data_IF_795422680510
#
_entry.id   IF_795422680510
#
_cell.length_a   1.000
_cell.length_b   1.000
_cell.length_c   1.000
_cell.angle_alpha   90.00
_cell.angle_beta   90.00
_cell.angle_gamma   90.00
#
_symmetry.space_group_name_H-M   'P 1'
#
loop_
_entity.id
_entity.type
_entity.pdbx_description
1 polymer ?
#
# COMPACT_ATOMS: atom_id res chain seq x y z
N UNK A 1 24.73 3.37 4.72
CA UNK A 1 23.61 2.86 5.56
C UNK A 1 22.81 3.28 5.21
N UNK A 2 21.49 2.95 6.46
CA UNK A 2 20.05 3.53 6.27
C UNK A 2 20.51 4.62 7.91
N UNK A 3 19.80 5.28 7.73
CA UNK A 3 19.24 6.17 8.57
C UNK A 3 18.96 5.80 10.24
N UNK A 4 19.47 5.62 11.19
CA UNK A 4 18.67 4.86 12.68
C UNK A 4 17.00 5.40 12.44
N UNK A 5 16.55 6.91 11.97
CA UNK A 5 15.61 7.43 12.17
C UNK A 5 14.64 6.40 11.71
N UNK A 6 15.38 6.48 10.10
CA UNK A 6 13.92 6.13 9.12
C UNK A 6 14.15 4.07 9.77
N UNK A 7 14.81 4.06 10.14
CA UNK A 7 14.99 2.36 10.32
C UNK A 7 13.47 1.96 11.79
N UNK A 8 13.84 2.95 12.39
CA UNK A 8 12.78 2.96 13.82
C UNK A 8 11.42 3.42 13.53
N UNK A 9 11.38 4.20 12.58
CA UNK A 9 10.18 4.46 11.70
C UNK A 9 9.21 3.19 11.25
N UNK A 10 9.65 2.60 10.45
CA UNK A 10 9.40 1.48 9.56
C UNK A 10 9.33 0.32 10.62
N UNK A 11 10.09 0.18 11.59
CA UNK A 11 9.89 -0.76 12.38
C UNK A 11 8.77 -0.64 13.36
N UNK A 12 8.41 0.93 13.72
CA UNK A 12 7.50 1.05 14.62
C UNK A 12 5.96 0.57 13.83
N UNK A 13 6.01 1.03 12.33
CA UNK A 13 5.14 0.81 11.47
C UNK A 13 4.62 0.08 11.24
N UNK A 14 5.42 -1.23 11.22
CA UNK A 14 5.72 -2.49 10.87
C UNK A 14 4.78 -3.25 12.07
N UNK A 15 5.14 -3.44 13.03
CA UNK A 15 4.26 -3.50 15.04
C UNK A 15 3.02 -3.28 14.35
N UNK A 16 2.62 -1.82 14.17
CA UNK A 16 1.39 -1.26 13.84
C UNK A 16 0.28 -1.91 12.89
N UNK A 17 1.24 -1.97 11.51
CA UNK A 17 0.21 -3.17 10.62
C UNK A 17 0.12 -4.70 10.74
N UNK A 18 1.08 -5.18 11.45
CA UNK A 18 1.22 -6.13 11.65
C UNK A 18 -0.01 -6.68 12.94
N UNK A 19 0.00 -5.70 13.71
CA UNK A 19 -1.17 -5.96 15.28
C UNK A 19 -2.19 -5.88 14.63
N UNK A 20 -2.53 -5.04 13.58
CA UNK A 20 -4.06 -4.41 12.79
C UNK A 20 -4.77 -5.69 12.46
N UNK A 21 -3.86 -6.36 11.42
CA UNK A 21 -3.96 -7.02 10.49
C UNK A 21 -4.08 -8.76 10.99
N UNK A 22 -3.20 -8.79 12.02
CA UNK A 22 -3.34 -9.77 12.69
C UNK A 22 -4.85 -10.16 13.48
N UNK A 23 -5.74 -9.01 13.68
CA UNK A 23 -6.95 -8.77 14.05
C UNK A 23 -7.73 -9.41 12.74
N UNK A 24 -7.73 -8.96 11.87
CA UNK A 24 -8.42 -9.27 10.85
C UNK A 24 -8.59 -10.49 10.15
N UNK A 25 -7.55 -11.35 10.27
CA UNK A 25 -7.37 -12.99 10.48
C UNK A 25 -8.71 -13.30 10.62
N UNK A 26 -9.35 -14.07 9.66
CA UNK A 26 -10.47 -14.86 9.12
C UNK A 26 -10.40 -16.07 9.94
N UNK A 27 -11.37 -16.75 10.49
CA UNK A 27 -11.04 -18.35 11.09
C UNK A 27 -12.17 -18.79 10.07
N UNK A 28 -11.46 -20.45 9.70
CA UNK A 28 -12.65 -21.27 9.07
C UNK A 28 -14.05 -21.15 10.04
N UNK A 29 -14.66 -21.66 9.01
CA UNK A 29 -16.55 -22.10 9.50
C UNK A 29 -16.50 -23.42 9.32
N UNK A 30 -17.19 -23.96 10.33
CA UNK A 30 -18.05 -25.29 10.68
C UNK A 30 -19.45 -25.26 10.54
N UNK A 31 -19.95 -25.60 10.01
CA UNK A 31 -21.48 -25.19 9.98
C UNK A 31 -22.07 -26.83 9.82
N UNK A 32 -22.85 -27.27 10.46
CA UNK A 32 -23.77 -28.97 10.18
C UNK A 32 -25.67 -28.45 10.59
N UNK A 33 -26.32 -28.61 9.55
CA UNK A 33 -27.49 -28.84 9.76
C UNK A 33 -28.05 -29.75 10.45
N UNK A 34 -30.06 -29.65 10.46
CA UNK A 34 -30.45 -30.30 11.22
C UNK A 34 -30.74 -31.86 10.87
N UNK A 35 -30.38 -31.72 9.23
CA UNK A 35 -29.91 -32.75 8.24
C UNK A 35 -28.90 -33.82 8.61
N UNK A 36 -28.26 -33.77 9.35
CA UNK A 36 -26.54 -33.33 9.75
C UNK A 36 -26.03 -33.72 8.12
N UNK A 37 -25.78 -32.32 7.28
CA UNK A 37 -24.76 -32.03 6.62
C UNK A 37 -24.38 -31.09 6.95
N UNK A 38 -22.52 -31.70 6.87
CA UNK A 38 -21.92 -30.71 7.34
C UNK A 38 -20.82 -29.66 6.04
N UNK A 39 -21.43 -28.54 6.00
CA UNK A 39 -20.53 -27.66 5.27
C UNK A 39 -19.27 -27.46 6.13
N UNK A 40 -18.18 -26.80 5.53
CA UNK A 40 -16.91 -26.10 5.88
C UNK A 40 -16.16 -25.18 5.14
N UNK A 41 -16.08 -24.16 5.22
CA UNK A 41 -15.56 -22.70 4.73
C UNK A 41 -14.11 -22.46 4.94
N UNK A 42 -13.05 -22.87 4.76
CA UNK A 42 -11.45 -22.98 4.92
C UNK A 42 -11.02 -21.66 3.92
N UNK A 43 -10.68 -20.71 4.47
CA UNK A 43 -9.53 -19.89 4.30
C UNK A 43 -8.13 -20.55 3.91
N UNK A 44 -8.21 -20.47 2.88
CA UNK A 44 -6.47 -20.66 2.33
C UNK A 44 -5.82 -20.28 1.99
N UNK A 45 -4.18 -19.57 2.07
CA UNK A 45 -3.46 -18.65 1.04
C UNK A 45 -2.92 -19.57 0.11
N UNK A 46 -2.84 -18.45 -0.64
CA UNK A 46 -2.88 -18.31 -2.13
C UNK A 46 -1.07 -18.74 -2.19
N UNK A 47 -0.78 -19.16 -3.07
CA UNK A 47 0.86 -19.46 -2.84
C UNK A 47 1.88 -18.91 -3.29
N UNK A 48 1.73 -17.46 -4.08
CA UNK A 48 2.68 -16.72 -4.58
C UNK A 48 2.10 -15.66 -4.34
N UNK A 49 2.77 -14.11 -4.29
CA UNK A 49 2.43 -12.74 -4.93
C UNK A 49 3.40 -11.78 -5.16
N UNK A 50 3.25 -11.09 -6.24
CA UNK A 50 3.91 -10.46 -6.49
C UNK A 50 3.75 -8.70 -6.09
N UNK A 51 4.84 -8.26 -5.67
CA UNK A 51 4.31 -6.72 -4.79
C UNK A 51 5.05 -5.73 -5.82
N UNK A 52 4.51 -5.10 -6.33
CA UNK A 52 5.02 -3.96 -6.85
C UNK A 52 4.96 -2.76 -5.81
N UNK A 53 6.38 -2.29 -5.50
CA UNK A 53 6.67 -1.20 -5.33
C UNK A 53 7.02 0.24 -5.70
N UNK A 54 5.94 1.24 -5.76
CA UNK A 54 7.02 2.37 -5.92
C UNK A 54 8.68 2.78 -5.87
N UNK A 55 9.41 3.72 -6.17
CA UNK A 55 11.12 3.12 -6.40
C UNK A 55 11.27 3.50 -4.72
N UNK A 56 10.30 4.65 -3.93
CA UNK A 56 10.86 5.20 -2.89
C UNK A 56 9.98 4.73 -1.88
N UNK A 57 9.20 3.95 -2.04
CA UNK A 57 7.66 3.46 -1.19
C UNK A 57 7.74 2.28 -0.10
N UNK A 58 8.76 2.50 0.60
CA UNK A 58 9.18 1.11 1.95
C UNK A 58 7.43 0.82 2.97
N UNK A 59 6.69 1.75 2.59
CA UNK A 59 5.17 1.95 3.28
C UNK A 59 4.42 0.51 2.43
N UNK A 60 4.35 0.79 1.00
CA UNK A 60 3.76 0.57 0.33
C UNK A 60 3.84 -1.35 0.44
N UNK A 61 5.17 -1.71 0.42
CA UNK A 61 5.93 -2.57 0.63
C UNK A 61 5.21 -3.32 2.32
N UNK A 62 5.30 -2.53 3.22
CA UNK A 62 4.52 -2.89 4.61
C UNK A 62 3.41 -3.38 4.67
N UNK A 63 2.38 -2.37 3.63
CA UNK A 63 1.32 -2.48 3.80
C UNK A 63 0.92 -3.75 2.83
N UNK A 64 1.28 -4.10 1.78
CA UNK A 64 1.14 -5.50 1.00
C UNK A 64 1.42 -7.03 1.37
N UNK A 65 2.52 -6.54 2.06
CA UNK A 65 3.72 -8.25 2.31
C UNK A 65 3.12 -8.23 3.93
N UNK A 66 2.85 -7.17 4.83
CA UNK A 66 2.35 -8.12 6.10
C UNK A 66 1.01 -8.61 5.87
N UNK A 67 0.19 -8.20 5.65
CA UNK A 67 -1.20 -9.19 5.28
C UNK A 67 -0.77 -10.29 4.71
N UNK A 68 -0.03 -10.31 3.73
CA UNK A 68 0.43 -11.41 2.90
C UNK A 68 0.85 -12.85 4.18
N UNK A 69 2.03 -12.25 4.85
CA UNK A 69 2.58 -13.03 5.65
C UNK A 69 1.33 -14.00 6.50
N UNK A 70 0.78 -12.86 7.37
CA UNK A 70 0.01 -12.95 7.94
C UNK A 70 -1.56 -13.80 7.82
N UNK A 71 -1.52 -13.89 6.31
CA UNK A 71 -2.34 -14.64 5.45
C UNK A 71 -2.02 -15.85 5.03
N UNK A 72 -0.49 -16.77 5.38
CA UNK A 72 0.30 -17.73 5.33
C UNK A 72 0.66 -17.85 4.12
N UNK A 73 1.02 -16.54 3.01
CA UNK A 73 1.29 -16.61 1.64
C UNK A 73 2.88 -17.02 1.84
N UNK A 74 3.55 -18.21 1.08
CA UNK A 74 5.02 -18.55 1.23
C UNK A 74 5.51 -18.10 0.70
N UNK A 75 5.61 -17.36 -0.87
CA UNK A 75 6.12 -16.58 -1.79
C UNK A 75 6.06 -15.52 -1.97
N UNK A 76 6.92 -14.64 -1.65
CA UNK A 76 6.59 -13.31 -1.77
C UNK A 76 7.56 -12.56 -2.54
N UNK A 77 7.51 -12.26 -4.08
CA UNK A 77 8.33 -11.62 -5.03
C UNK A 77 7.80 -10.33 -5.54
N UNK A 78 9.16 -9.15 -4.83
CA UNK A 78 9.07 -7.88 -4.90
C UNK A 78 9.70 -7.52 -6.84
N UNK A 79 9.19 -6.65 -6.80
CA UNK A 79 9.45 -5.65 -8.11
C UNK A 79 9.52 -4.32 -7.72
N UNK A 80 10.69 -3.35 -7.64
CA UNK A 80 10.68 -2.27 -7.03
C UNK A 80 12.25 -1.98 -7.94
N UNK A 81 11.66 -0.70 -8.97
CA UNK A 81 12.47 0.26 -9.74
C UNK A 81 14.01 0.77 -9.02
N UNK A 82 14.57 0.73 -9.78
CA UNK A 82 15.62 1.68 -9.00
C UNK A 82 15.10 2.95 -9.19
N UNK A 83 16.40 3.81 -8.07
CA UNK A 83 16.17 5.48 -8.22
C UNK A 83 17.16 5.83 -9.02
N UNK A 84 18.16 7.27 -9.30
CA UNK A 84 19.15 6.99 -9.89
C UNK A 84 20.00 5.71 -9.97
N UNK A 85 20.25 4.87 -10.34
CA UNK A 85 20.49 3.38 -10.39
C UNK A 85 20.86 2.62 -9.38
N UNK A 86 19.82 2.90 -8.13
CA UNK A 86 20.13 2.31 -7.06
C UNK A 86 18.61 1.68 -6.43
N UNK A 87 18.53 0.51 -5.99
CA UNK A 87 17.80 0.20 -4.97
C UNK A 87 17.05 1.03 -3.56
N UNK A 88 16.26 1.96 -3.00
CA UNK A 88 15.97 2.26 -2.30
C UNK A 88 16.41 1.88 -0.71
N UNK A 89 17.74 2.40 -0.17
CA UNK A 89 17.74 1.29 1.01
C UNK A 89 16.59 0.90 2.29
N UNK A 90 15.89 1.79 2.21
CA UNK A 90 14.28 1.48 2.92
C UNK A 90 13.75 0.92 2.70
N UNK A 91 13.25 0.56 1.32
CA UNK A 91 12.32 -0.49 1.09
C UNK A 91 13.32 -2.15 0.92
N UNK A 92 14.91 -2.16 0.68
CA UNK A 92 15.56 -2.98 1.27
C UNK A 92 15.16 -3.55 2.37
N UNK A 93 15.17 -2.15 3.21
CA UNK A 93 15.45 -3.09 5.07
C UNK A 93 14.08 -3.42 5.25
N UNK A 94 12.77 -3.18 5.30
CA UNK A 94 11.50 -3.10 5.16
C UNK A 94 11.55 -4.43 4.16
N UNK A 95 12.06 -5.11 3.26
CA UNK A 95 12.62 -6.63 2.51
C UNK A 95 12.75 -7.71 3.68
N UNK A 96 14.38 -7.21 4.16
CA UNK A 96 14.82 -7.83 4.79
C UNK A 96 14.24 -8.08 6.35
N UNK A 97 13.77 -7.50 7.06
CA UNK A 97 12.58 -7.44 7.94
C UNK A 97 11.30 -8.16 7.66
N UNK A 98 11.13 -8.17 6.49
CA UNK A 98 10.02 -9.72 6.28
C UNK A 98 10.66 -10.70 5.57
N UNK A 99 11.84 -10.79 5.52
CA UNK A 99 12.45 -12.36 4.74
C UNK A 99 11.84 -12.50 3.81
N UNK A 100 11.87 -10.90 3.02
CA UNK A 100 11.47 -11.43 1.24
C UNK A 100 13.30 -11.49 0.52
N UNK A 101 13.61 -12.24 -0.32
CA UNK A 101 14.72 -12.64 -0.61
C UNK A 101 14.30 -12.47 -2.56
N UNK A 102 13.22 -12.66 -2.58
CA UNK A 102 13.47 -12.47 -4.18
C UNK A 102 12.78 -10.93 -4.73
N UNK A 103 14.07 -9.89 -4.94
CA UNK A 103 14.10 -8.76 -4.79
C UNK A 103 14.62 -8.29 -6.75
N UNK A 104 13.69 -7.96 -7.74
CA UNK A 104 13.77 -7.58 -8.85
C UNK A 104 13.38 -6.04 -8.84
N UNK A 105 14.89 -5.80 -9.35
CA UNK A 105 15.29 -4.53 -9.77
C UNK A 105 14.49 -3.65 -11.83
N UNK A 106 13.27 -3.87 -11.49
CA UNK A 106 12.05 -3.52 -12.48
C UNK A 106 11.06 -2.52 -11.94
N UNK A 107 10.68 -1.91 -12.96
CA UNK A 107 9.81 -0.84 -12.80
C UNK A 107 8.03 -1.06 -13.98
N UNK A 108 7.25 -0.29 -13.72
CA UNK A 108 6.43 -0.29 -15.28
C UNK A 108 5.45 -1.22 -15.75
N UNK A 109 4.96 -1.17 -16.64
CA UNK A 109 4.37 -2.09 -17.57
C UNK A 109 5.34 -3.89 -17.25
N UNK A 110 6.71 -3.64 -17.67
CA UNK A 110 7.32 -4.52 -17.77
C UNK A 110 7.59 -5.39 -16.41
N UNK A 111 7.57 -4.80 -15.17
CA UNK A 111 7.44 -5.54 -13.83
C UNK A 111 6.02 -6.08 -13.78
N UNK A 112 5.61 -5.76 -14.07
CA UNK A 112 3.93 -6.68 -14.52
C UNK A 112 3.69 -7.01 -14.63
N UNK A 113 4.10 -7.59 -16.27
CA UNK A 113 4.16 -8.71 -16.98
C UNK A 113 5.20 -9.64 -16.65
N UNK A 114 6.20 -9.28 -16.03
CA UNK A 114 7.59 -10.24 -15.81
C UNK A 114 6.91 -11.31 -14.44
N UNK A 115 6.22 -10.51 -14.04
CA UNK A 115 5.45 -10.92 -12.31
C UNK A 115 4.55 -12.04 -12.68
N UNK A 116 3.79 -11.71 -13.46
CA UNK A 116 2.75 -13.01 -14.50
C UNK A 116 3.43 -13.66 -14.91
N UNK A 117 4.04 -13.57 -16.08
CA UNK A 117 4.60 -14.68 -16.70
C UNK A 117 5.82 -14.94 -16.88
N UNK A 118 6.59 -14.20 -16.36
CA UNK A 118 8.24 -14.93 -15.92
C UNK A 118 8.46 -15.30 -14.61
N UNK A 119 7.73 -14.97 -13.43
CA UNK A 119 7.64 -15.16 -12.07
C UNK A 119 6.65 -16.00 -11.84
N UNK A 120 5.53 -15.84 -12.40
CA UNK A 120 4.50 -17.08 -12.38
C UNK A 120 3.85 -16.91 -11.06
N UNK A 121 3.52 -15.44 -10.54
CA UNK A 121 2.83 -15.45 -9.31
C UNK A 121 1.32 -15.24 -9.26
N UNK A 122 0.33 -16.15 -8.22
CA UNK A 122 -0.60 -16.16 -8.71
C UNK A 122 -1.81 -14.85 -8.47
N UNK A 123 -0.77 -14.03 -7.68
CA UNK A 123 -1.31 -12.52 -7.40
C UNK A 123 -0.55 -11.37 -7.62
N UNK A 124 -0.70 -10.35 -8.18
CA UNK A 124 -0.09 -9.35 -8.36
C UNK A 124 -0.80 -7.74 -7.53
N UNK A 125 -0.17 -7.04 -6.37
CA UNK A 125 -0.40 -6.47 -5.58
C UNK A 125 0.35 -5.16 -5.81
N UNK A 126 -0.13 -3.92 -5.37
CA UNK A 126 0.74 -2.59 -5.35
C UNK A 126 0.25 -1.40 -6.08
N UNK A 127 0.58 -0.34 -5.28
CA UNK A 127 0.34 1.14 -6.37
C UNK A 127 1.24 1.00 -7.68
N UNK A 128 0.81 1.86 -8.39
CA UNK A 128 1.81 2.42 -9.72
C UNK A 128 1.05 3.33 -10.58
N UNK A 129 1.72 4.33 -11.12
CA UNK A 129 0.92 4.42 -12.46
C UNK A 129 0.35 3.84 -13.65
N UNK A 130 0.01 5.45 -14.53
CA UNK A 130 -0.61 4.87 -15.48
C UNK A 130 -0.48 3.43 -16.29
N UNK A 131 0.60 3.03 -16.51
CA UNK A 131 1.39 2.62 -17.35
C UNK A 131 1.43 1.31 -16.23
N UNK A 132 1.49 0.91 -15.67
CA UNK A 132 1.35 -0.01 -14.06
C UNK A 132 -0.34 -0.46 -14.29
N UNK A 133 -0.91 0.50 -13.72
CA UNK A 133 -2.78 0.10 -14.03
C UNK A 133 -2.87 -0.53 -15.65
N UNK A 134 -2.13 -0.44 -16.38
CA UNK A 134 -2.67 -0.32 -17.79
C UNK A 134 -2.07 -1.70 -18.24
N UNK A 135 -0.75 -2.54 -17.41
CA UNK A 135 -0.76 -3.43 -17.33
C UNK A 135 -1.02 -4.88 -16.60
N UNK A 136 -1.60 -3.89 -15.56
CA UNK A 136 -2.39 -5.04 -14.37
C UNK A 136 -3.88 -5.26 -15.27
N UNK A 137 -4.49 -4.21 -16.07
CA UNK A 137 -5.51 -4.73 -16.65
C UNK A 137 -5.23 -5.59 -17.85
N UNK A 138 -4.26 -5.93 -18.42
CA UNK A 138 -3.84 -6.79 -19.64
C UNK A 138 -3.53 -8.52 -18.88
N UNK A 139 -3.29 -7.98 -18.15
CA UNK A 139 -2.67 -9.47 -17.47
C UNK A 139 -4.17 -9.86 -16.35
N UNK A 140 -5.50 -9.26 -16.40
CA UNK A 140 -6.13 -9.60 -15.79
C UNK A 140 -6.79 -10.59 -16.17
N UNK A 141 -7.00 -11.78 -15.46
CA UNK A 141 -7.65 -13.35 -16.39
C UNK A 141 -6.23 -14.05 -16.17
N UNK A 142 -5.40 -14.14 -16.52
CA UNK A 142 -4.12 -14.02 -16.60
C UNK A 142 -3.54 -14.75 -14.76
N UNK A 143 -3.86 -13.69 -14.06
CA UNK A 143 -3.36 -13.65 -12.82
C UNK A 143 -3.94 -12.80 -12.00
N UNK A 144 -3.87 -13.30 -10.70
CA UNK A 144 -5.27 -12.24 -9.76
C UNK A 144 -4.71 -11.13 -9.75
N UNK A 145 -5.58 -9.90 -9.69
CA UNK A 145 -5.54 -8.67 -9.41
C UNK A 145 -5.76 -8.21 -8.23
N UNK A 146 -5.39 -6.85 -7.36
CA UNK A 146 -6.54 -6.99 -6.45
C UNK A 146 -7.79 -6.07 -7.47
N UNK A 147 -8.69 -6.23 -6.04
CA UNK A 147 -10.09 -5.70 -6.43
C UNK A 147 -10.28 -4.86 -6.82
N UNK A 148 -9.84 -3.81 -6.58
CA UNK A 148 -9.31 -2.12 -7.54
C UNK A 148 -8.51 -2.06 -7.50
N UNK A 149 -7.88 -1.50 -9.29
CA UNK A 149 -6.88 -0.69 -9.63
C UNK A 149 -6.88 0.06 -9.10
N UNK A 150 -5.56 0.70 -8.72
CA UNK A 150 -5.79 2.34 -7.99
C UNK A 150 -4.81 2.92 -8.38
N UNK A 151 -5.96 4.28 -9.25
CA UNK A 151 -5.91 5.45 -9.92
C UNK A 151 -5.80 6.85 -9.09
N UNK A 152 -5.74 7.80 -9.68
CA UNK A 152 -5.54 9.17 -8.22
C UNK A 152 -6.57 9.33 -7.60
N UNK A 153 -6.30 9.46 -6.32
CA UNK A 153 -6.56 8.89 -5.30
C UNK A 153 -7.78 10.60 -4.66
N UNK A 154 -8.30 10.89 -4.15
CA UNK A 154 -9.31 12.01 -3.69
C UNK A 154 -9.53 11.95 -1.76
N UNK A 155 -9.32 12.65 -1.58
CA UNK A 155 -9.21 13.11 0.03
C UNK A 155 -10.63 14.68 0.09
N UNK A 156 -11.60 14.51 0.95
CA UNK A 156 -12.70 15.03 0.89
C UNK A 156 -12.55 15.13 3.18
N UNK A 157 -12.48 16.26 3.07
CA UNK A 157 -12.34 16.28 4.68
C UNK A 157 -13.48 17.68 5.09
N UNK A 158 -14.47 17.39 6.31
CA UNK A 158 -15.46 18.15 6.36
C UNK A 158 -14.82 18.08 7.69
N UNK A 159 -14.59 19.21 7.97
CA UNK A 159 -13.84 20.54 9.03
C UNK A 159 -14.88 21.35 10.47
N UNK A 160 -15.43 21.67 11.37
CA UNK A 160 -15.97 22.80 11.78
C UNK A 160 -15.13 23.34 12.89
N UNK A 161 -16.02 24.02 13.84
CA UNK A 161 -14.78 25.12 14.23
C UNK A 161 -13.78 24.29 15.46
N UNK A 162 -14.20 23.03 16.12
CA UNK A 162 -13.74 21.96 16.87
C UNK A 162 -12.22 21.03 15.73
N UNK A 163 -12.37 21.51 14.68
CA UNK A 163 -11.39 20.47 14.18
C UNK A 163 -10.23 21.05 14.24
N UNK A 164 -8.90 20.26 14.61
CA UNK A 164 -7.49 20.31 14.32
C UNK A 164 -7.38 20.66 13.11
N UNK A 165 -6.43 21.75 13.14
CA UNK A 165 -5.58 22.43 12.06
C UNK A 165 -5.06 21.68 11.35
N UNK A 166 -3.81 21.41 12.75
CA UNK A 166 -2.44 20.57 12.23
C UNK A 166 -3.00 18.67 11.70
N UNK A 167 -4.09 18.38 11.95
CA UNK A 167 -4.20 16.93 11.00
C UNK A 167 -5.00 17.35 9.71
N UNK A 168 -6.03 18.40 9.56
CA UNK A 168 -6.14 18.54 8.82
C UNK A 168 -5.35 19.16 7.11
N UNK A 169 -4.43 19.82 7.47
CA UNK A 169 -3.26 20.19 7.01
C UNK A 169 -2.07 18.83 6.47
N UNK A 170 -2.09 18.48 7.12
CA UNK A 170 -1.52 16.94 7.23
C UNK A 170 -1.55 16.09 6.40
N UNK A 171 -3.03 15.56 6.58
CA UNK A 171 -3.78 14.68 5.73
C UNK A 171 -4.00 14.94 4.37
N UNK A 172 -3.92 16.54 4.14
CA UNK A 172 -5.01 17.17 2.53
C UNK A 172 -2.95 17.25 1.97
N UNK A 173 -1.89 17.37 2.87
CA UNK A 173 -0.90 17.83 2.06
C UNK A 173 -0.46 15.65 2.14
N UNK A 174 -0.01 14.92 3.19
CA UNK A 174 -0.41 13.56 2.58
C UNK A 174 -0.72 13.35 1.32
N UNK A 175 -2.25 13.77 1.21
CA UNK A 175 -2.92 13.07 0.05
C UNK A 175 -2.30 13.88 -1.52
N UNK A 176 -2.08 15.27 -1.17
CA UNK A 176 -1.36 15.80 -2.28
C UNK A 176 0.07 15.44 -3.10
N UNK A 177 0.66 15.00 -1.93
CA UNK A 177 2.11 14.16 -2.33
C UNK A 177 1.82 12.91 -3.36
N UNK A 178 0.74 12.52 -2.99
CA UNK A 178 0.57 11.03 -3.90
C UNK A 178 0.74 11.47 -5.11
N UNK A 179 -0.01 12.00 -6.15
CA UNK A 179 0.05 12.32 -7.44
C UNK A 179 -0.36 13.67 -8.25
N UNK A 180 0.34 13.91 -8.81
CA UNK A 180 -0.14 15.57 -9.19
C UNK A 180 -1.54 15.56 -9.76
N UNK A 181 -2.28 14.28 -10.26
CA UNK A 181 -3.71 14.85 -10.41
C UNK A 181 -4.81 14.07 -9.06
N UNK A 182 -3.59 14.39 -7.86
CA UNK A 182 -4.75 14.29 -6.47
C UNK A 182 -5.63 15.16 -6.39
N UNK A 183 -6.56 14.93 -5.80
CA UNK A 183 -7.55 16.21 -5.11
C UNK A 183 -8.09 15.76 -3.89
N UNK A 184 -7.72 17.67 -3.01
CA UNK A 184 -7.92 17.42 -1.94
C UNK A 184 -8.83 18.46 -1.75
N UNK A 185 -10.29 18.16 -1.00
CA UNK A 185 -11.02 19.22 -0.68
C UNK A 185 -11.58 18.97 0.40
N UNK A 186 -11.60 20.33 1.01
CA UNK A 186 -11.99 20.40 2.50
C UNK A 186 -13.32 21.89 2.56
N UNK A 187 -14.12 20.49 3.09
CA UNK A 187 -15.38 21.38 3.46
C UNK A 187 -15.87 22.08 4.64
N UNK A 188 -16.01 23.04 4.92
CA UNK A 188 -16.29 24.17 6.04
C UNK A 188 -16.94 24.94 6.32
N UNK A 189 -18.07 25.23 7.26
CA UNK A 189 -18.91 26.06 7.34
C UNK A 189 -18.06 27.61 7.94
N UNK A 190 -16.75 27.76 8.41
CA UNK A 190 -15.76 28.24 9.08
C UNK A 190 -14.71 28.80 8.32
N UNK A 191 -15.71 30.11 7.83
CA UNK A 191 -14.72 30.68 6.83
C UNK A 191 -12.78 31.11 7.46
N UNK A 192 -12.93 31.30 9.04
CA UNK A 192 -11.81 31.52 9.77
C UNK A 192 -10.55 30.32 9.52
N UNK A 193 -11.03 29.06 9.77
CA UNK A 193 -10.60 27.77 9.46
C UNK A 193 -9.90 27.82 7.69
N UNK A 194 -10.65 27.79 6.86
CA UNK A 194 -10.23 28.13 5.48
C UNK A 194 -8.88 29.12 5.50
N UNK A 195 -8.57 30.81 5.99
CA UNK A 195 -7.52 31.55 6.27
C UNK A 195 -6.61 30.87 6.83
N UNK A 196 -6.73 30.41 8.01
CA UNK A 196 -5.56 29.71 8.80
C UNK A 196 -5.02 28.52 8.09
N UNK A 197 -5.87 27.72 7.19
CA UNK A 197 -5.20 26.28 6.39
C UNK A 197 -4.80 26.98 4.98
N UNK A 198 -5.38 28.50 4.78
CA UNK A 198 -4.25 28.42 3.71
C UNK A 198 -3.21 29.34 3.79
N UNK A 199 -2.79 29.44 5.40
CA UNK A 199 -1.12 29.92 5.51
C UNK A 199 -0.41 29.15 5.76
N UNK A 200 -1.21 28.28 6.54
CA UNK A 200 -0.31 26.70 7.03
C UNK A 200 0.13 26.09 5.71
N UNK A 201 -0.49 25.82 4.90
CA UNK A 201 -0.50 25.30 3.56
C UNK A 201 0.56 26.42 2.64
N UNK A 202 0.76 27.33 2.70
CA UNK A 202 1.96 28.22 2.39
C UNK A 202 3.08 28.03 3.30
N UNK A 203 3.40 27.83 4.33
CA UNK A 203 4.00 27.51 4.94
C UNK A 203 4.81 26.44 5.06
N UNK A 204 4.18 25.35 4.61
CA UNK A 204 4.41 24.19 4.52
C UNK A 204 5.12 24.12 2.82
N UNK A 205 4.53 24.41 2.14
CA UNK A 205 5.24 24.76 0.79
C UNK A 205 6.87 24.85 0.61
N UNK A 206 6.99 25.70 1.56
CA UNK A 206 8.78 26.52 2.06
C UNK A 206 9.31 25.03 2.59
N UNK A 207 9.03 24.49 3.00
CA UNK A 207 10.03 23.36 3.72
C UNK A 207 9.70 21.98 2.74
N UNK A 208 9.31 21.88 1.55
CA UNK A 208 9.39 21.06 0.62
C UNK A 208 10.18 20.90 -0.45
#
# INVERSE_FOLDING_TARGET
SLDPTIKRAIDFAYKRIHKFHTAQKTKDIFYKDNLNNKIEYKYVPIQSIGIYVPANLPSTLLMNAIPAKIAGVKRIVLANPKNNGKLNPAVLYAAKKLGINEIYSMGGAQAIGSLAYIQKVNKIVGPGNIFVAGAKRQVFGDVGIEGMIAGPSEITILADSKTNLNEVTTSMIGQAEHDSNSQCILITKNSNLINKFRKDLELSLIHI
#
